data_IF_793775160110
#
_entry.id   IF_793775160110
#
_cell.length_a   1.000
_cell.length_b   1.000
_cell.length_c   1.000
_cell.angle_alpha   90.00
_cell.angle_beta   90.00
_cell.angle_gamma   90.00
#
_symmetry.space_group_name_H-M   'P 1'
#
loop_
_entity.id
_entity.type
_entity.pdbx_description
1 polymer ?
#
# COMPACT_ATOMS: atom_id res chain seq x y z
N UNK A 1 -25.80 -9.16 47.51
CA UNK A 1 -25.43 -10.43 46.78
C UNK A 1 -26.05 -10.34 45.42
N UNK A 2 -25.36 -9.74 44.80
CA UNK A 2 -26.19 -9.26 42.80
C UNK A 2 -25.73 -10.82 42.11
N UNK A 3 -27.19 -11.17 41.32
CA UNK A 3 -26.82 -12.23 40.34
C UNK A 3 -26.65 -11.57 39.14
N UNK A 4 -25.33 -12.02 38.64
CA UNK A 4 -24.88 -11.36 37.27
C UNK A 4 -25.40 -12.03 36.20
N UNK A 5 -26.20 -11.68 35.84
CA UNK A 5 -27.38 -11.90 34.65
C UNK A 5 -26.54 -11.91 33.49
N UNK A 6 -26.56 -13.37 32.99
CA UNK A 6 -25.77 -14.01 31.99
C UNK A 6 -25.68 -12.61 30.87
N UNK A 7 -24.43 -12.94 29.81
CA UNK A 7 -24.40 -11.72 28.78
C UNK A 7 -24.10 -12.80 28.11
N UNK A 8 -25.68 -12.84 27.55
CA UNK A 8 -25.95 -13.35 25.70
C UNK A 8 -25.44 -11.88 25.14
N UNK A 9 -24.27 -11.94 24.31
CA UNK A 9 -23.81 -11.39 23.36
C UNK A 9 -23.65 -12.42 21.92
N UNK A 10 -24.49 -11.90 21.05
CA UNK A 10 -24.85 -13.49 19.78
C UNK A 10 -23.76 -14.15 18.92
N UNK A 11 -23.55 -14.94 18.53
CA UNK A 11 -23.01 -15.30 18.03
C UNK A 11 -22.39 -14.83 16.85
N UNK A 12 -21.17 -14.13 16.87
CA UNK A 12 -20.06 -13.51 15.67
C UNK A 12 -20.43 -14.31 14.45
N UNK A 13 -21.35 -14.66 13.38
CA UNK A 13 -21.76 -15.78 12.50
C UNK A 13 -20.65 -14.34 11.25
N UNK A 14 -19.18 -14.47 11.95
CA UNK A 14 -18.17 -13.95 10.67
C UNK A 14 -18.30 -14.80 9.90
N UNK A 15 -18.41 -15.04 9.08
CA UNK A 15 -18.15 -15.77 7.26
C UNK A 15 -17.21 -15.78 7.41
N UNK A 16 -15.97 -15.63 7.86
CA UNK A 16 -14.37 -15.76 7.30
C UNK A 16 -14.18 -17.40 6.40
N UNK A 17 -14.90 -18.00 5.72
CA UNK A 17 -14.78 -19.19 5.06
C UNK A 17 -14.42 -18.36 3.57
N UNK A 18 -13.58 -17.59 3.41
CA UNK A 18 -12.56 -17.02 2.52
C UNK A 18 -11.52 -17.36 3.00
N UNK A 19 -10.58 -18.26 1.88
CA UNK A 19 -9.19 -18.12 1.82
C UNK A 19 -8.64 -16.55 2.37
N UNK A 20 -7.93 -16.36 3.51
CA UNK A 20 -7.43 -14.96 3.73
C UNK A 20 -5.81 -14.93 1.94
N UNK A 21 -6.50 -14.41 1.29
CA UNK A 21 -6.37 -13.70 -0.04
C UNK A 21 -5.21 -12.93 0.49
N UNK A 22 -3.50 -12.98 0.63
CA UNK A 22 -2.88 -12.23 0.65
C UNK A 22 -2.72 -11.27 -0.64
N UNK A 23 -3.08 -9.94 0.59
CA UNK A 23 -3.29 -8.89 -0.71
C UNK A 23 -1.99 -8.60 -1.30
N UNK A 24 -1.89 -7.89 -2.26
CA UNK A 24 -0.54 -7.05 -2.70
C UNK A 24 -0.65 -5.97 -2.45
N UNK A 25 1.02 -5.57 -2.19
CA UNK A 25 1.59 -4.28 -1.62
C UNK A 25 1.68 -3.75 -3.02
N UNK A 26 2.17 -2.18 -2.73
CA UNK A 26 2.59 -1.51 -3.45
C UNK A 26 3.84 -0.27 -3.05
N UNK A 27 5.32 -0.51 -3.44
CA UNK A 27 5.79 0.10 -3.00
C UNK A 27 6.57 1.08 -3.65
N UNK A 28 6.67 2.34 -3.39
CA UNK A 28 7.55 3.23 -4.39
C UNK A 28 8.33 4.08 -3.66
N UNK A 29 9.65 4.36 -4.73
CA UNK A 29 11.09 4.83 -4.20
C UNK A 29 10.79 6.14 -5.00
N UNK A 30 10.67 6.90 -4.19
CA UNK A 30 11.07 8.40 -4.58
C UNK A 30 12.25 8.75 -4.55
N UNK A 31 13.04 10.13 -5.97
CA UNK A 31 14.05 10.23 -5.97
C UNK A 31 13.81 12.22 -5.85
N UNK A 32 14.94 12.65 -5.55
CA UNK A 32 14.94 13.91 -5.54
C UNK A 32 15.59 14.20 -7.22
N UNK A 33 14.96 15.17 -7.92
CA UNK A 33 15.35 15.52 -9.24
C UNK A 33 17.14 15.80 -9.22
N UNK A 34 17.86 15.39 -10.18
CA UNK A 34 19.36 15.54 -10.35
C UNK A 34 18.96 16.81 -11.36
N UNK A 35 19.87 17.53 -11.10
CA UNK A 35 19.04 19.06 -11.18
C UNK A 35 19.62 19.07 -12.35
N UNK A 36 18.67 19.82 -13.56
CA UNK A 36 18.62 20.72 -14.71
C UNK A 36 17.72 19.85 -16.07
N UNK A 37 17.05 20.92 -16.38
CA UNK A 37 15.95 21.04 -17.23
C UNK A 37 14.73 19.86 -18.05
N UNK A 38 14.02 19.08 -16.20
CA UNK A 38 13.29 19.00 -16.14
C UNK A 38 11.76 20.18 -15.68
N UNK A 39 11.30 20.84 -16.66
CA UNK A 39 10.12 21.84 -16.14
C UNK A 39 9.18 21.41 -15.73
N UNK A 40 9.12 19.71 -15.52
CA UNK A 40 7.30 19.03 -14.99
C UNK A 40 7.77 19.04 -13.55
N UNK A 41 7.14 19.92 -12.69
CA UNK A 41 6.82 19.60 -11.36
C UNK A 41 6.08 18.55 -10.90
N UNK A 42 6.03 17.47 -11.68
CA UNK A 42 5.30 16.26 -11.59
C UNK A 42 5.72 14.91 -11.80
N UNK A 43 6.95 14.69 -11.94
CA UNK A 43 7.53 13.58 -11.60
C UNK A 43 8.48 13.22 -11.18
N UNK A 44 8.21 13.06 -9.56
CA UNK A 44 9.29 12.88 -8.73
C UNK A 44 9.55 10.89 -8.40
N UNK A 45 8.54 10.53 -9.45
CA UNK A 45 8.98 8.66 -9.27
C UNK A 45 9.39 8.37 -10.20
N UNK A 46 10.44 7.66 -9.81
CA UNK A 46 11.77 6.36 -10.61
C UNK A 46 11.36 5.02 -10.28
N UNK A 47 10.73 4.50 -8.96
CA UNK A 47 10.61 3.11 -9.33
C UNK A 47 9.41 2.76 -8.34
N UNK A 48 8.53 1.75 -9.11
CA UNK A 48 7.08 1.43 -8.35
C UNK A 48 6.96 -0.14 -8.54
N UNK A 49 7.24 -0.57 -7.16
CA UNK A 49 6.96 -2.19 -7.26
C UNK A 49 5.47 -2.24 -6.84
N UNK A 50 5.06 -3.79 -7.52
CA UNK A 50 3.52 -4.12 -6.97
C UNK A 50 3.92 -6.17 -6.33
N UNK A 51 4.07 -6.26 -4.79
CA UNK A 51 5.05 -7.38 -4.14
C UNK A 51 3.63 -8.17 -4.12
N UNK A 52 3.73 -8.98 -4.41
CA UNK A 52 2.75 -10.09 -4.82
C UNK A 52 3.00 -11.49 -4.15
N UNK A 53 1.73 -11.81 -2.89
CA UNK A 53 2.77 -13.25 -2.26
C UNK A 53 3.17 -12.94 -0.87
N UNK A 54 3.44 -11.55 -0.41
CA UNK A 54 4.09 -11.27 0.66
C UNK A 54 3.03 -11.73 1.86
N UNK A 55 3.09 -12.68 2.70
CA UNK A 55 2.38 -13.10 4.06
C UNK A 55 1.80 -11.99 4.65
N UNK A 56 2.33 -11.17 4.92
CA UNK A 56 2.36 -9.97 5.44
C UNK A 56 2.46 -8.60 5.56
N UNK A 57 1.82 -7.11 6.12
CA UNK A 57 2.64 -6.23 5.61
C UNK A 57 3.71 -5.75 6.04
N UNK A 58 4.29 -6.75 7.19
CA UNK A 58 5.39 -6.51 7.50
C UNK A 58 6.40 -7.17 6.68
N UNK A 59 6.63 -7.76 5.80
CA UNK A 59 7.44 -8.30 4.77
C UNK A 59 7.22 -7.67 3.54
N UNK A 60 6.59 -6.77 2.84
CA UNK A 60 6.40 -5.64 2.05
C UNK A 60 7.44 -4.81 3.17
N UNK A 61 7.13 -4.23 4.15
CA UNK A 61 7.74 -3.10 4.44
C UNK A 61 9.09 -3.33 5.00
N UNK A 62 9.90 -4.71 5.50
CA UNK A 62 11.23 -5.30 5.18
C UNK A 62 11.65 -4.72 3.87
N UNK A 63 10.92 -5.31 2.74
CA UNK A 63 11.59 -5.55 1.62
C UNK A 63 11.67 -3.82 1.33
N UNK A 64 10.73 -3.25 1.40
CA UNK A 64 11.09 -1.44 1.20
C UNK A 64 12.07 -1.07 1.59
N UNK A 65 12.50 -1.22 2.96
CA UNK A 65 13.17 -0.82 3.75
C UNK A 65 14.78 -1.10 2.98
N UNK A 66 15.00 -2.31 2.96
CA UNK A 66 15.84 -3.13 2.38
C UNK A 66 16.28 -2.89 0.56
N UNK A 67 15.31 -1.82 0.26
CA UNK A 67 15.64 -1.56 -0.97
C UNK A 67 15.73 0.24 -1.37
N UNK A 68 15.50 0.53 -0.33
CA UNK A 68 15.22 2.01 -0.17
C UNK A 68 16.46 2.45 -0.33
N UNK A 69 17.29 2.06 -0.37
CA UNK A 69 19.01 2.13 -1.24
C UNK A 69 19.21 4.03 -0.73
N UNK A 70 18.45 4.59 0.73
CA UNK A 70 18.87 5.86 1.52
C UNK A 70 17.73 6.64 0.61
N UNK A 71 16.69 6.19 -0.46
CA UNK A 71 15.66 6.98 -1.20
C UNK A 71 14.21 7.01 0.02
N UNK A 72 13.63 8.52 -0.31
CA UNK A 72 12.84 8.21 0.41
C UNK A 72 11.40 7.04 -0.03
N UNK A 73 10.65 6.34 -0.01
CA UNK A 73 9.96 5.41 0.28
C UNK A 73 8.96 5.32 0.76
N UNK A 74 7.82 4.45 0.34
CA UNK A 74 6.44 4.33 0.89
C UNK A 74 5.68 2.87 0.43
N UNK A 75 4.88 2.30 1.76
CA UNK A 75 4.42 0.89 0.94
C UNK A 75 3.02 1.64 0.99
N UNK A 76 2.19 0.61 0.07
CA UNK A 76 0.86 1.35 -0.38
C UNK A 76 0.01 0.16 -0.10
N UNK A 77 -1.27 -0.27 0.74
CA UNK A 77 -2.32 -0.93 0.27
C UNK A 77 -3.45 -0.81 -0.76
N UNK A 78 -3.78 -1.35 -1.57
CA UNK A 78 -4.79 -1.21 -2.65
C UNK A 78 -6.17 -1.25 -1.92
N UNK A 79 -7.03 -0.38 -2.72
CA UNK A 79 -8.26 -0.55 -2.32
C UNK A 79 -8.99 -0.15 -3.52
N UNK A 80 -9.70 -1.40 -4.21
CA UNK A 80 -10.68 -1.65 -4.77
C UNK A 80 -12.10 -1.13 -4.51
N UNK A 81 -12.83 -0.15 -5.61
CA UNK A 81 -13.43 -0.25 -5.58
C UNK A 81 -14.83 -1.40 -6.05
N UNK A 82 -15.88 -1.89 -6.18
CA UNK A 82 -17.05 -2.90 -6.28
C UNK A 82 -16.90 -3.29 -7.72
N UNK A 83 -16.27 -2.25 -8.74
CA UNK A 83 -16.17 -2.88 -10.14
C UNK A 83 -14.79 -3.30 -10.21
N UNK A 84 -14.27 -3.87 -9.05
CA UNK A 84 -12.86 -4.32 -9.42
C UNK A 84 -11.52 -3.45 -10.19
N UNK A 85 -11.71 -2.00 -10.13
CA UNK A 85 -10.88 -0.85 -10.36
C UNK A 85 -10.29 -0.60 -8.92
N UNK A 86 -9.15 0.04 -9.31
CA UNK A 86 -8.52 0.54 -8.41
C UNK A 86 -8.81 2.10 -7.45
N UNK A 87 -9.81 2.09 -6.91
CA UNK A 87 -10.21 3.09 -6.18
C UNK A 87 -9.07 4.01 -5.64
N UNK A 88 -8.04 3.51 -4.06
CA UNK A 88 -6.98 4.36 -3.85
C UNK A 88 -6.23 3.47 -3.17
N UNK A 89 -4.52 3.96 -2.97
CA UNK A 89 -4.15 3.63 -2.47
C UNK A 89 -4.18 3.63 -1.05
N UNK A 90 -3.83 3.17 0.21
CA UNK A 90 -3.28 3.58 1.45
C UNK A 90 -2.14 3.54 1.44
N UNK A 91 -1.91 4.80 2.04
CA UNK A 91 -0.21 4.39 3.24
C UNK A 91 -0.18 3.67 4.33
N UNK A 92 0.53 2.88 4.16
CA UNK A 92 1.02 1.95 5.53
C UNK A 92 1.95 2.24 6.01
N UNK A 93 3.18 2.41 5.59
CA UNK A 93 4.24 2.91 5.59
C UNK A 93 5.32 3.32 4.86
N UNK A 94 6.04 4.11 5.61
CA UNK A 94 7.10 5.58 4.77
C UNK A 94 6.20 7.02 4.48
N UNK A 95 6.71 7.19 4.05
CA UNK A 95 6.50 8.57 3.70
C UNK A 95 5.89 9.23 2.04
N UNK A 96 4.46 9.41 1.91
CA UNK A 96 3.99 10.45 1.04
C UNK A 96 4.36 11.64 0.78
N UNK A 97 5.15 12.22 0.18
CA UNK A 97 5.32 13.54 -0.33
C UNK A 97 4.04 14.92 -0.46
N UNK A 98 4.14 15.48 -0.25
CA UNK A 98 2.86 15.94 -0.39
C UNK A 98 2.81 16.60 -1.86
N UNK A 99 2.23 15.58 -3.14
CA UNK A 99 2.83 15.77 -4.18
C UNK A 99 0.48 16.26 -4.71
N UNK A 100 0.49 17.57 -4.64
CA UNK A 100 -0.67 18.26 -4.91
C UNK A 100 -1.20 17.74 -6.35
N UNK A 101 -1.80 16.29 -6.85
CA UNK A 101 -1.97 16.06 -7.91
C UNK A 101 -2.25 14.80 -7.95
N UNK A 102 -1.71 13.67 -6.84
CA UNK A 102 -1.60 12.17 -7.48
C UNK A 102 -3.85 11.61 -7.50
N UNK A 103 -4.01 13.40 -8.35
CA UNK A 103 -5.43 12.51 -9.22
C UNK A 103 -5.62 11.68 -10.11
N UNK A 104 -5.83 10.33 -10.13
CA UNK A 104 -6.12 9.72 -11.76
C UNK A 104 -5.20 9.56 -11.95
N UNK A 105 -5.20 8.18 -12.33
CA UNK A 105 -3.42 7.35 -13.10
C UNK A 105 -2.98 8.30 -13.58
N UNK A 106 -1.98 8.76 -12.60
CA UNK A 106 -0.24 9.05 -13.36
C UNK A 106 -0.12 7.37 -13.82
N UNK A 107 1.07 7.76 -14.85
CA UNK A 107 1.02 6.12 -15.72
C UNK A 107 2.50 5.54 -14.79
N UNK A 108 1.69 5.15 -13.43
CA UNK A 108 2.72 4.26 -12.82
C UNK A 108 3.27 2.77 -13.46
N UNK A 109 4.26 2.49 -14.31
CA UNK A 109 4.56 1.32 -15.14
C UNK A 109 5.38 1.00 -13.65
N UNK A 110 4.18 -0.24 -13.02
CA UNK A 110 4.41 -1.27 -12.21
C UNK A 110 5.15 -2.34 -12.57
N UNK A 111 6.60 -2.48 -11.38
CA UNK A 111 7.27 -3.75 -11.87
C UNK A 111 6.74 -5.11 -10.97
N UNK A 112 6.10 -5.88 -11.46
CA UNK A 112 6.13 -7.36 -10.07
C UNK A 112 7.10 -7.52 -9.29
N UNK A 113 7.40 -7.82 -7.78
CA UNK A 113 8.07 -8.24 -7.10
C UNK A 113 7.47 -9.83 -6.78
N UNK A 114 7.99 -10.61 -7.33
CA UNK A 114 8.37 -12.27 -6.54
C UNK A 114 9.06 -12.92 -5.15
N UNK A 115 8.66 -12.98 -3.83
CA UNK A 115 9.49 -13.82 -3.06
C UNK A 115 10.21 -14.67 -3.12
#
# INVERSE_FOLDING_TARGET
>A
MIDVTTVSTLPIDLPCTGQLKTPDYYVVFWEEPDTQDDDDPECRFRSAYRLSGCCSVLEAIVWEENNADGRQSGTFLPVFADNGQLDRLVLVHGICPDVSGMDREADFGWTLYRP
#
